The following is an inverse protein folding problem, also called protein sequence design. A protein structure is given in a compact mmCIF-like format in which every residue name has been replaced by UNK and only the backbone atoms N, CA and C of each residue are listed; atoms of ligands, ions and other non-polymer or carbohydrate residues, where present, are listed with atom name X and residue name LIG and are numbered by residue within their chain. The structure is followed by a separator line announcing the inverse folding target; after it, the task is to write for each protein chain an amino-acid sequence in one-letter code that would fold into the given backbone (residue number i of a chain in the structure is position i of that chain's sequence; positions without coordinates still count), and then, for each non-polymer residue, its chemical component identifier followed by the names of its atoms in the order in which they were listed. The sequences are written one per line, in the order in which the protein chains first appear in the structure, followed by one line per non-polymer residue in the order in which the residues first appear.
data_IF_589150619840
#
_entry.id   IF_589150619840
#
_cell.length_a   1.000
_cell.length_b   1.000
_cell.length_c   1.000
_cell.angle_alpha   90.00
_cell.angle_beta   90.00
_cell.angle_gamma   90.00
#
_symmetry.space_group_name_H-M   'P 1'
#
loop_
_entity.id
_entity.type
_entity.pdbx_description
1 polymer ?
#
# COMPACT_ATOMS: atom_id res chain seq x y z
N UNK A 1 -36.28 26.17 -16.57
CA UNK A 1 -34.55 26.59 -16.49
C UNK A 1 -33.55 26.00 -16.64
N UNK A 2 -33.76 24.68 -17.34
CA UNK A 2 -32.74 23.99 -17.15
C UNK A 2 -31.58 23.10 -18.95
N UNK A 3 -32.23 24.10 -20.16
CA UNK A 3 -31.48 23.97 -21.29
C UNK A 3 -29.94 24.18 -20.80
N UNK A 4 -29.43 24.79 -20.12
CA UNK A 4 -28.37 25.16 -20.33
C UNK A 4 -26.77 23.75 -19.85
N UNK A 5 -27.55 22.98 -19.60
CA UNK A 5 -26.90 21.59 -19.50
C UNK A 5 -26.75 20.85 -21.01
N UNK A 6 -26.80 21.97 -21.85
CA UNK A 6 -26.00 21.70 -23.14
C UNK A 6 -25.14 20.58 -23.01
N UNK A 7 -25.07 19.91 -24.27
CA UNK A 7 -23.84 18.38 -23.47
C UNK A 7 -22.24 18.82 -23.71
N UNK A 8 -22.36 19.92 -24.22
CA UNK A 8 -20.75 20.75 -24.17
C UNK A 8 -20.57 20.77 -22.39
N UNK A 9 -21.69 21.24 -21.83
CA UNK A 9 -20.60 21.34 -20.09
C UNK A 9 -20.82 19.75 -19.43
N UNK A 10 -21.45 18.85 -19.65
CA UNK A 10 -21.36 17.63 -19.95
C UNK A 10 -20.01 17.11 -19.89
N UNK A 11 -19.21 17.30 -21.26
CA UNK A 11 -17.96 16.66 -22.28
C UNK A 11 -16.97 17.61 -21.02
N UNK A 12 -17.19 18.31 -20.83
CA UNK A 12 -16.58 19.61 -20.18
C UNK A 12 -16.20 18.97 -18.47
N UNK A 13 -17.49 18.68 -17.95
CA UNK A 13 -17.49 18.31 -16.42
C UNK A 13 -17.15 16.51 -16.45
N UNK A 14 -17.15 16.07 -17.77
CA UNK A 14 -16.73 14.32 -17.52
C UNK A 14 -15.11 14.35 -17.42
N UNK A 15 -14.50 15.68 -18.42
CA UNK A 15 -13.04 15.76 -18.96
C UNK A 15 -12.27 15.80 -17.60
N UNK A 16 -12.88 17.06 -16.58
CA UNK A 16 -12.82 17.33 -15.09
C UNK A 16 -12.48 16.52 -14.65
N UNK A 17 -13.45 15.63 -14.32
CA UNK A 17 -13.67 14.33 -13.49
C UNK A 17 -12.29 12.93 -13.90
N UNK A 18 -12.32 12.89 -15.03
CA UNK A 18 -11.18 11.86 -15.59
C UNK A 18 -10.24 12.40 -15.48
N UNK A 19 -9.66 13.50 -15.46
CA UNK A 19 -7.91 14.02 -15.50
C UNK A 19 -8.16 13.84 -13.53
N UNK A 20 -9.12 14.34 -12.67
CA UNK A 20 -9.07 14.49 -11.41
C UNK A 20 -8.41 13.23 -10.58
N UNK A 21 -9.24 12.22 -11.36
CA UNK A 21 -9.59 10.56 -10.92
C UNK A 21 -7.43 10.47 -11.60
N UNK A 22 -7.42 10.57 -12.84
CA UNK A 22 -5.80 10.08 -13.39
C UNK A 22 -4.85 10.69 -12.28
N UNK A 23 -5.11 12.47 -11.64
CA UNK A 23 -4.09 12.77 -10.56
C UNK A 23 -4.56 11.83 -9.63
N UNK A 24 -5.14 11.58 -9.01
CA UNK A 24 -5.50 10.58 -7.58
C UNK A 24 -4.83 9.50 -7.88
N UNK A 25 -4.77 8.53 -9.32
CA UNK A 25 -3.98 7.27 -8.90
C UNK A 25 -2.75 7.89 -9.02
N UNK A 26 -2.03 8.67 -9.65
CA UNK A 26 -0.69 9.10 -10.01
C UNK A 26 -0.11 9.64 -8.46
N UNK A 27 -0.95 10.27 -7.99
CA UNK A 27 -0.77 10.46 -6.37
C UNK A 27 -0.62 8.85 -5.38
N UNK A 28 -1.63 8.56 -5.56
CA UNK A 28 -1.62 7.23 -4.78
C UNK A 28 -0.33 5.98 -5.31
N UNK A 29 -0.35 6.18 -6.77
CA UNK A 29 1.00 5.46 -7.17
C UNK A 29 2.28 5.92 -6.49
N UNK A 30 2.76 7.39 -6.34
CA UNK A 30 3.63 7.92 -6.05
C UNK A 30 4.06 7.48 -4.32
N UNK A 31 2.89 7.71 -3.56
CA UNK A 31 3.07 7.61 -2.11
C UNK A 31 3.04 6.14 -2.12
N UNK A 32 2.59 4.79 -2.63
CA UNK A 32 2.93 3.39 -3.15
C UNK A 32 4.99 3.85 -3.38
N UNK A 33 5.15 3.72 -4.13
CA UNK A 33 6.46 4.06 -4.44
C UNK A 33 7.66 4.62 -3.65
N UNK A 34 6.85 5.85 -3.26
CA UNK A 34 7.71 6.25 -2.22
C UNK A 34 7.78 5.39 0.02
N UNK A 35 6.81 4.94 -0.59
CA UNK A 35 7.01 4.01 1.15
C UNK A 35 7.54 3.13 0.22
N UNK A 36 7.81 2.29 -0.65
CA UNK A 36 8.54 1.30 -0.88
C UNK A 36 9.81 1.60 -1.92
N UNK A 37 10.47 2.71 -1.61
CA UNK A 37 11.46 3.06 -1.39
C UNK A 37 12.09 3.06 -0.38
N UNK A 38 11.30 3.68 0.66
CA UNK A 38 11.86 3.56 2.23
C UNK A 38 11.82 2.20 2.56
N UNK A 39 11.47 0.98 2.49
CA UNK A 39 11.47 -0.48 2.64
C UNK A 39 12.80 -0.80 1.85
N UNK A 40 13.50 -0.51 0.93
CA UNK A 40 14.60 -0.94 0.06
C UNK A 40 15.56 0.16 0.98
N UNK A 41 15.83 -0.26 2.00
CA UNK A 41 17.55 -0.64 2.19
C UNK A 41 17.88 -1.99 2.41
N UNK A 42 18.86 -2.67 1.39
CA UNK A 42 19.09 -3.94 0.90
C UNK A 42 20.56 -3.95 1.77
N UNK A 43 20.92 -5.19 2.61
CA UNK A 43 21.63 -6.01 2.57
C UNK A 43 23.03 -5.48 3.55
N UNK A 44 23.41 -5.70 4.77
CA UNK A 44 23.69 -6.82 5.50
C UNK A 44 24.20 -7.22 6.76
N UNK A 45 23.23 -8.24 6.66
CA UNK A 45 22.91 -9.19 8.12
C UNK A 45 22.54 -10.07 8.08
N UNK A 46 23.06 -11.29 8.26
CA UNK A 46 21.83 -12.79 9.06
C UNK A 46 20.91 -12.37 9.35
N UNK A 47 19.43 -12.10 9.08
CA UNK A 47 18.80 -12.09 10.15
C UNK A 47 18.26 -12.55 11.27
N UNK A 48 18.87 -12.15 12.37
CA UNK A 48 18.76 -12.57 13.70
C UNK A 48 17.23 -13.32 13.97
N UNK A 49 16.74 -14.40 14.15
CA UNK A 49 15.39 -14.79 14.62
C UNK A 49 14.54 -13.71 14.97
N UNK A 50 14.98 -12.94 15.71
CA UNK A 50 14.55 -12.05 16.59
C UNK A 50 14.10 -11.06 15.79
N UNK A 51 14.99 -10.40 14.99
CA UNK A 51 14.51 -9.25 14.13
C UNK A 51 13.45 -9.59 12.63
N UNK A 52 13.02 -11.23 12.61
CA UNK A 52 12.32 -11.43 11.73
C UNK A 52 11.15 -11.61 12.25
N UNK A 53 11.02 -12.23 13.79
CA UNK A 53 9.74 -12.13 14.36
C UNK A 53 9.17 -10.49 14.80
N UNK A 54 10.37 -9.41 14.74
CA UNK A 54 9.80 -8.05 14.66
C UNK A 54 9.26 -7.26 13.92
N UNK A 55 9.44 -8.13 12.90
CA UNK A 55 8.96 -7.59 11.44
C UNK A 55 8.14 -8.01 10.93
N UNK A 56 7.69 -9.63 11.69
CA UNK A 56 6.25 -10.12 11.23
C UNK A 56 5.48 -9.39 12.53
N UNK A 57 5.89 -9.04 13.25
CA UNK A 57 4.92 -8.16 14.29
C UNK A 57 4.66 -6.80 14.04
N UNK A 58 5.23 -6.08 13.43
CA UNK A 58 5.52 -4.75 12.64
C UNK A 58 4.44 -5.13 12.10
N UNK A 59 4.51 -6.08 10.83
CA UNK A 59 3.50 -6.48 9.90
C UNK A 59 1.94 -6.83 10.38
N UNK A 60 1.99 -7.51 11.54
CA UNK A 60 0.75 -7.12 12.12
C UNK A 60 -0.27 -6.36 12.52
N UNK A 61 0.92 -5.33 13.83
CA UNK A 61 0.32 -3.96 13.51
C UNK A 61 0.04 -3.26 12.57
N UNK A 62 0.65 -3.06 11.99
CA UNK A 62 -0.28 -2.42 10.63
C UNK A 62 -0.90 -3.23 9.75
N UNK A 63 -1.69 -3.53 10.27
CA UNK A 63 -2.64 -4.51 10.04
C UNK A 63 -2.98 -6.03 8.41
N UNK A 64 -1.29 -5.73 8.21
CA UNK A 64 -1.29 -6.44 6.74
C UNK A 64 -1.21 -8.07 6.63
N UNK A 65 -1.27 -8.08 8.34
CA UNK A 65 -1.29 -10.18 8.53
C UNK A 65 -2.67 -9.80 9.48
N UNK A 66 -3.61 -11.12 9.24
CA UNK A 66 -4.49 -11.79 10.34
C UNK A 66 -3.21 -12.43 11.20
N UNK A 67 -3.70 -12.51 12.63
CA UNK A 67 -3.38 -12.89 13.88
C UNK A 67 -3.04 -14.52 13.42
N UNK A 68 -3.71 -14.81 12.84
CA UNK A 68 -3.59 -16.46 12.73
C UNK A 68 -2.13 -16.66 10.90
N UNK A 69 -2.36 -15.92 10.69
CA UNK A 69 -0.84 -16.06 9.88
C UNK A 69 0.48 -15.45 10.07
N UNK A 70 0.81 -14.37 11.20
CA UNK A 70 1.06 -14.07 12.12
C UNK A 70 1.58 -15.36 13.38
N UNK A 71 0.61 -16.40 14.08
CA UNK A 71 1.06 -17.48 14.53
C UNK A 71 1.86 -18.15 13.55
N UNK A 72 1.34 -18.64 12.93
CA UNK A 72 1.78 -19.77 11.72
C UNK A 72 3.14 -19.48 11.25
N UNK A 73 3.27 -18.33 11.06
CA UNK A 73 4.74 -17.95 10.13
C UNK A 73 5.67 -17.86 11.56
N UNK A 74 5.29 -17.39 12.83
CA UNK A 74 6.23 -17.41 14.19
C UNK A 74 5.99 -18.56 14.13
N UNK A 75 5.57 -19.65 14.47
CA UNK A 75 5.63 -20.96 14.74
C UNK A 75 6.82 -21.81 13.60
N UNK A 76 6.58 -21.70 12.58
CA UNK A 76 7.47 -21.89 11.45
C UNK A 76 8.99 -21.67 11.80
N UNK A 77 8.68 -20.74 12.11
CA UNK A 77 10.22 -19.09 12.58
C UNK A 77 10.82 -19.84 13.72
N UNK A 78 10.04 -20.10 15.01
CA UNK A 78 10.36 -20.32 16.26
C UNK A 78 11.28 -22.14 15.58
N UNK A 79 10.18 -22.88 15.05
CA UNK A 79 11.08 -24.70 15.12
C UNK A 79 11.74 -24.36 13.81
N UNK A 80 12.76 -24.10 13.50
CA UNK A 80 14.03 -23.80 12.52
C UNK A 80 14.98 -23.38 13.14
N UNK A 81 14.71 -23.35 14.82
CA UNK A 81 16.18 -22.77 15.43
C UNK A 81 16.04 -23.94 16.73
#
# INVERSE_FOLDING_TARGET
MLNNLTGWHVLVILGVLATMAIVVVAIIVVVIRLLRKNVRHPVTSSPDPVEQIRRLAQLRDEGLLSETEYEAKRAELMGRI
#
